data_IF_232568351374
#
_entry.id   IF_232568351374
#
_cell.length_a   1.000
_cell.length_b   1.000
_cell.length_c   1.000
_cell.angle_alpha   90.00
_cell.angle_beta   90.00
_cell.angle_gamma   90.00
#
_symmetry.space_group_name_H-M   'P 1'
#
loop_
_entity.id
_entity.type
_entity.pdbx_description
1 polymer ?
#
# COMPACT_ATOMS: atom_id res chain seq x y z
N UNK A 1 10.54 18.56 -11.39
CA UNK A 1 9.85 17.50 -11.53
C UNK A 1 9.77 16.68 -9.63
N UNK A 2 8.45 16.49 -9.66
CA UNK A 2 7.96 16.12 -8.35
C UNK A 2 8.13 14.41 -7.73
N UNK A 3 9.85 14.13 -7.13
CA UNK A 3 10.19 13.13 -7.39
C UNK A 3 9.68 12.34 -6.05
N UNK A 4 8.52 11.87 -5.53
CA UNK A 4 7.93 11.95 -4.75
C UNK A 4 7.17 10.68 -4.89
N UNK A 5 7.57 9.06 -4.41
CA UNK A 5 6.07 8.20 -4.42
C UNK A 5 5.39 7.88 -3.11
N UNK A 6 4.06 7.81 -3.79
CA UNK A 6 2.99 8.21 -2.97
C UNK A 6 2.75 6.44 -2.55
N UNK A 7 1.98 6.19 -1.02
CA UNK A 7 1.57 4.80 -0.80
C UNK A 7 0.52 5.17 -0.15
N UNK A 8 -0.09 4.25 0.31
CA UNK A 8 -1.37 3.94 1.29
C UNK A 8 -1.32 2.78 2.29
N UNK A 9 -1.70 3.77 3.35
CA UNK A 9 -1.52 2.67 4.91
C UNK A 9 -3.23 2.42 5.55
N UNK A 10 -3.77 1.51 5.62
CA UNK A 10 -4.69 1.51 7.19
C UNK A 10 -3.75 1.53 8.66
N UNK A 11 -3.79 2.94 8.82
CA UNK A 11 -3.75 3.24 10.30
C UNK A 11 -4.27 1.75 11.72
N UNK A 12 -3.93 1.23 12.19
CA UNK A 12 -2.71 1.32 12.83
C UNK A 12 -1.18 0.42 12.35
N UNK A 13 -2.00 -0.62 10.90
CA UNK A 13 -0.93 -1.43 10.24
C UNK A 13 0.34 -0.53 9.40
N UNK A 14 1.56 -1.09 9.52
CA UNK A 14 2.77 -0.76 8.84
C UNK A 14 2.73 -1.00 7.63
N UNK A 15 2.18 -1.99 6.85
CA UNK A 15 2.93 -2.15 5.54
C UNK A 15 1.73 -0.99 4.51
N UNK A 16 2.43 -0.72 3.60
CA UNK A 16 2.50 0.14 2.68
C UNK A 16 1.70 -0.31 1.54
N UNK A 17 0.74 0.21 0.79
CA UNK A 17 -0.26 -0.69 -0.43
C UNK A 17 -0.16 0.96 -1.53
N UNK A 18 -0.09 0.35 -2.94
CA UNK A 18 -0.15 0.91 -4.45
C UNK A 18 -0.98 2.00 -3.92
N UNK A 19 -2.05 1.23 -3.83
CA UNK A 19 -3.37 2.14 -3.73
C UNK A 19 -4.04 2.12 -2.88
N UNK A 20 -5.28 3.16 -2.70
CA UNK A 20 -6.40 2.93 -1.61
C UNK A 20 -6.60 1.57 -1.55
N UNK A 21 -7.36 0.91 -2.33
CA UNK A 21 -8.34 0.11 -2.66
C UNK A 21 -8.10 -1.42 -2.16
N UNK A 22 -6.36 -1.35 -2.54
CA UNK A 22 -5.70 -2.49 -2.31
C UNK A 22 -5.68 -2.41 -0.29
N UNK A 23 -5.61 -0.87 0.06
CA UNK A 23 -5.44 -1.24 1.31
C UNK A 23 -6.44 -1.36 1.96
N UNK A 24 -8.11 -1.04 1.73
CA UNK A 24 -9.09 -1.63 1.91
C UNK A 24 -9.56 -3.11 1.76
N UNK A 25 -8.83 -3.75 0.67
CA UNK A 25 -8.92 -5.27 0.65
C UNK A 25 -8.55 -5.92 1.47
N UNK A 26 -6.95 -5.78 2.35
CA UNK A 26 -6.28 -6.15 3.95
C UNK A 26 -7.55 -6.44 4.59
N UNK A 27 -8.62 -6.40 4.59
CA UNK A 27 -9.42 -6.55 5.49
C UNK A 27 -9.73 -5.48 6.51
N UNK A 28 -9.94 -4.58 6.47
CA UNK A 28 -10.94 -3.74 7.07
C UNK A 28 -12.67 -3.44 7.99
N UNK A 29 -12.59 -3.22 9.08
CA UNK A 29 -13.69 -3.65 9.89
C UNK A 29 -13.98 -1.86 10.33
N UNK A 30 -15.17 -1.36 9.89
CA UNK A 30 -15.13 -0.22 9.98
C UNK A 30 -15.33 0.67 10.90
N UNK A 31 -14.65 -0.05 12.11
CA UNK A 31 -14.70 0.72 13.69
C UNK A 31 -13.73 1.48 13.78
N UNK A 32 -12.32 1.53 13.81
CA UNK A 32 -10.92 2.23 14.24
C UNK A 32 -10.48 2.54 13.22
N UNK A 33 -10.31 2.39 12.26
CA UNK A 33 -9.15 2.35 10.97
C UNK A 33 -9.41 3.47 10.53
N UNK A 34 -8.23 4.79 9.80
CA UNK A 34 -8.54 5.00 8.92
C UNK A 34 -7.72 5.20 7.70
N UNK A 35 -7.47 5.41 6.40
CA UNK A 35 -6.43 5.36 5.61
C UNK A 35 -5.97 6.71 5.29
N UNK A 36 -4.76 6.36 5.32
CA UNK A 36 -3.45 7.40 5.13
C UNK A 36 -2.67 7.42 3.72
N UNK A 37 -2.28 8.56 3.18
CA UNK A 37 -1.70 8.56 1.67
C UNK A 37 -0.40 9.06 2.44
N UNK A 38 0.62 8.31 2.42
CA UNK A 38 2.09 8.72 3.00
C UNK A 38 2.71 9.17 1.20
N UNK A 39 3.46 10.53 1.40
CA UNK A 39 3.80 11.04 0.16
C UNK A 39 5.57 10.74 1.06
N UNK A 40 5.98 10.20 0.38
CA UNK A 40 7.82 9.58 0.45
C UNK A 40 8.77 10.01 -0.44
N UNK A 41 9.85 10.73 -0.14
CA UNK A 41 10.93 11.05 -1.36
C UNK A 41 12.15 10.36 -0.82
N UNK A 42 12.96 9.48 -1.78
CA UNK A 42 14.21 8.55 -1.93
C UNK A 42 15.29 9.68 -1.15
N UNK A 43 15.63 8.36 -0.46
CA UNK A 43 17.01 9.01 0.70
C UNK A 43 16.15 9.10 2.10
N UNK A 44 17.35 9.52 3.18
CA UNK A 44 17.06 9.92 4.48
C UNK A 44 16.98 11.48 4.97
N UNK A 45 15.65 12.03 4.31
CA UNK A 45 15.75 13.36 4.89
C UNK A 45 16.22 13.71 6.58
N UNK A 46 17.06 14.61 6.96
CA UNK A 46 16.86 15.12 8.08
C UNK A 46 15.27 15.82 8.39
N UNK A 47 15.02 15.37 9.89
CA UNK A 47 13.60 16.16 10.37
C UNK A 47 12.54 14.87 10.06
N UNK A 48 12.46 13.97 8.96
CA UNK A 48 11.39 12.61 8.82
C UNK A 48 11.30 12.37 9.99
N UNK A 49 9.54 12.24 10.43
CA UNK A 49 8.87 11.74 11.40
C UNK A 49 9.34 10.30 11.26
N UNK A 50 9.30 10.19 9.97
CA UNK A 50 8.88 7.97 9.72
C UNK A 50 9.64 8.21 8.60
N UNK A 51 10.04 6.87 8.31
CA UNK A 51 10.90 5.98 7.10
C UNK A 51 10.06 4.99 6.34
N UNK A 52 10.42 4.92 5.16
CA UNK A 52 9.81 3.40 4.33
C UNK A 52 10.92 2.93 3.93
N UNK A 53 10.99 1.36 3.75
CA UNK A 53 11.46 0.57 3.19
C UNK A 53 10.67 0.72 1.83
N UNK A 54 11.00 0.88 0.41
CA UNK A 54 10.03 0.47 -0.89
C UNK A 54 10.94 0.06 -1.79
N UNK A 55 9.95 -0.69 -2.69
CA UNK A 55 10.51 -1.43 -3.87
C UNK A 55 10.87 -0.34 -5.23
N UNK A 56 12.01 0.03 -5.37
CA UNK A 56 12.48 0.34 -6.89
C UNK A 56 11.99 -0.75 -7.84
N UNK A 57 10.70 -1.03 -8.16
CA UNK A 57 10.18 -2.01 -9.58
C UNK A 57 9.34 -1.10 -9.82
N UNK A 58 8.14 -1.70 -11.41
CA UNK A 58 7.70 -1.48 -11.91
C UNK A 58 6.14 -1.73 -11.16
N UNK A 59 5.22 -0.61 -11.03
CA UNK A 59 3.92 -0.87 -10.24
C UNK A 59 3.71 -1.64 -10.41
N UNK A 60 3.27 -2.34 -11.86
CA UNK A 60 2.62 -3.76 -12.04
C UNK A 60 3.17 -4.67 -11.67
N UNK A 61 4.70 -4.87 -11.64
CA UNK A 61 5.33 -6.14 -11.22
C UNK A 61 4.93 -6.03 -9.62
N UNK A 62 5.14 -4.85 -8.71
CA UNK A 62 4.92 -5.06 -7.14
C UNK A 62 3.46 -5.12 -7.01
N UNK A 63 2.61 -4.74 -8.03
CA UNK A 63 1.06 -5.25 -7.18
C UNK A 63 0.70 -6.94 -7.48
N UNK A 64 1.24 -7.62 -8.56
CA UNK A 64 1.61 -9.14 -8.53
C UNK A 64 2.19 -9.82 -7.08
N UNK A 65 2.53 -9.37 -6.18
CA UNK A 65 3.12 -9.56 -4.87
C UNK A 65 2.05 -9.23 -4.31
N UNK A 66 1.97 -10.15 -3.33
CA UNK A 66 1.34 -10.02 -1.93
C UNK A 66 1.53 -8.81 -1.51
N UNK A 67 0.57 -7.68 -0.97
CA UNK A 67 1.32 -6.67 0.45
C UNK A 67 2.06 -7.04 1.06
N UNK A 68 1.53 -8.20 2.08
CA UNK A 68 2.50 -8.76 3.15
C UNK A 68 4.10 -9.13 2.91
N UNK A 69 3.99 -9.12 1.42
CA UNK A 69 5.34 -10.23 1.04
C UNK A 69 6.74 -8.81 0.31
N UNK A 70 5.84 -7.79 -0.13
CA UNK A 70 6.30 -6.63 -0.72
C UNK A 70 7.65 -6.48 -0.20
N UNK A 71 7.67 -6.25 1.47
CA UNK A 71 8.57 -5.55 2.36
C UNK A 71 8.63 -4.36 2.24
N UNK A 72 7.22 -3.70 2.37
CA UNK A 72 7.14 -2.47 2.01
C UNK A 72 6.58 -1.95 3.14
N UNK A 73 7.20 -1.49 3.89
CA UNK A 73 7.02 -0.85 5.08
C UNK A 73 7.52 0.71 6.14
N UNK A 74 6.41 1.15 6.77
CA UNK A 74 6.90 2.37 7.52
C UNK A 74 7.16 1.80 9.12
N UNK A 75 8.51 2.54 9.55
CA UNK A 75 9.39 2.63 10.53
C UNK A 75 9.28 3.89 11.06
N UNK A 76 9.51 4.40 12.70
CA UNK A 76 9.24 5.30 13.22
C UNK A 76 10.87 5.94 13.21
N UNK A 77 12.13 4.75 12.56
CA UNK A 77 13.65 5.38 12.88
C UNK A 77 13.97 4.58 12.32
N UNK A 78 15.07 5.40 11.55
CA UNK A 78 15.68 5.59 10.44
C UNK A 78 16.54 4.04 10.27
N UNK A 79 17.42 4.35 11.38
CA UNK A 79 18.47 3.07 12.29
C UNK A 79 17.23 1.63 11.81
N UNK A 80 15.95 1.41 11.85
CA UNK A 80 15.19 0.30 11.71
C UNK A 80 14.74 -0.13 10.45
N UNK A 81 14.59 1.16 9.93
CA UNK A 81 14.16 1.01 8.31
C UNK A 81 15.46 0.53 7.46
N UNK A 82 16.61 0.90 7.92
CA UNK A 82 17.98 0.68 7.24
C UNK A 82 18.58 -1.16 7.61
N UNK A 83 18.12 -1.51 8.68
CA UNK A 83 18.36 -2.68 9.21
C UNK A 83 17.46 -3.72 8.77
N UNK A 84 16.05 -3.00 8.34
CA UNK A 84 15.37 -3.72 7.89
C UNK A 84 15.60 -4.17 6.67
N UNK A 85 16.16 -3.11 5.52
CA UNK A 85 16.42 -3.46 4.46
C UNK A 85 17.50 -4.42 4.58
N UNK A 86 18.54 -3.93 4.72
CA UNK A 86 19.84 -4.73 4.87
C UNK A 86 19.40 -6.30 4.89
N UNK A 87 18.21 -6.50 5.81
CA UNK A 87 18.46 -7.97 5.81
C UNK A 87 16.99 -8.77 5.23
N UNK A 88 16.25 -7.99 4.39
CA UNK A 88 15.32 -8.56 3.14
C UNK A 88 15.25 -7.94 2.06
N UNK A 89 16.15 -7.30 1.60
CA UNK A 89 17.01 -6.85 0.62
C UNK A 89 17.20 -7.39 -0.46
N UNK A 90 16.95 -8.92 -0.56
CA UNK A 90 17.46 -9.89 -1.36
C UNK A 90 18.12 -9.64 -2.21
N UNK A 91 16.97 -9.16 -3.61
CA UNK A 91 16.90 -9.02 -5.17
C UNK A 91 17.36 -7.45 -5.28
N UNK A 92 18.07 -6.63 -4.47
CA UNK A 92 18.20 -5.28 -4.27
C UNK A 92 17.39 -4.14 -4.84
N UNK A 93 16.20 -5.00 -4.62
CA UNK A 93 15.20 -3.49 -5.10
C UNK A 93 14.86 -2.82 -3.79
N UNK A 94 14.97 -2.95 -2.55
CA UNK A 94 14.20 -1.99 -1.03
C UNK A 94 15.30 -1.00 -1.30
N UNK A 95 14.93 0.21 -1.54
CA UNK A 95 15.52 1.57 -1.17
C UNK A 95 14.52 2.26 0.18
N UNK A 96 15.77 2.80 1.05
CA UNK A 96 15.11 3.68 1.83
C UNK A 96 14.20 5.13 1.35
N UNK A 97 13.36 5.49 2.13
CA UNK A 97 12.36 6.89 2.35
C UNK A 97 12.26 7.39 3.04
N UNK A 98 11.99 8.50 3.10
CA UNK A 98 11.71 9.41 3.84
C UNK A 98 10.42 9.48 3.50
N UNK A 99 9.42 9.88 4.90
CA UNK A 99 7.69 10.46 4.90
C UNK A 99 8.26 12.13 4.27
N UNK A 100 7.90 12.71 3.85
CA UNK A 100 7.47 14.13 3.57
C UNK A 100 6.49 14.41 4.25
N UNK A 101 5.51 14.30 4.17
CA UNK A 101 3.90 14.38 4.13
C UNK A 101 3.01 12.93 4.64
N UNK A 102 1.78 13.07 5.08
CA UNK A 102 0.94 12.13 5.38
C UNK A 102 -0.99 12.71 5.55
N UNK A 103 -1.43 12.58 4.73
CA UNK A 103 -2.57 12.93 4.51
C UNK A 103 -3.69 11.79 4.78
N UNK A 104 -4.68 12.29 5.58
CA UNK A 104 -5.93 11.57 5.67
C UNK A 104 -6.73 10.94 4.43
N UNK A 105 -6.97 9.77 4.13
CA UNK A 105 -7.85 9.92 3.18
C UNK A 105 -9.33 9.60 3.65
N UNK A 106 -10.37 10.96 3.13
CA UNK A 106 -11.78 10.22 3.43
C UNK A 106 -12.35 9.34 3.15
N UNK A 107 -12.90 8.44 4.06
CA UNK A 107 -14.13 7.51 3.60
C UNK A 107 -14.96 7.32 2.74
N UNK A 108 -15.36 8.50 2.54
CA UNK A 108 -16.07 9.05 1.05
C UNK A 108 -16.41 8.87 -0.17
N UNK A 109 -14.79 8.77 -0.12
CA UNK A 109 -13.73 8.47 -1.67
C UNK A 109 -13.47 6.88 -1.24
N UNK A 110 -13.50 6.51 -0.68
CA UNK A 110 -13.20 4.79 -0.63
C UNK A 110 -14.56 4.36 -0.45
N UNK A 111 -15.68 4.27 -0.14
CA UNK A 111 -17.10 3.86 -0.18
C UNK A 111 -17.51 3.73 -1.32
N UNK A 112 -17.23 4.26 -2.65
CA UNK A 112 -17.10 4.53 -3.96
C UNK A 112 -16.01 2.91 -4.28
N UNK A 113 -15.21 2.26 -3.82
CA UNK A 113 -14.69 1.24 -3.92
C UNK A 113 -15.17 0.06 -3.31
N UNK A 114 -16.20 -0.15 -2.47
CA UNK A 114 -16.53 -0.83 -1.44
C UNK A 114 -17.57 -1.51 -2.26
N UNK A 115 -17.99 -0.96 -3.42
CA UNK A 115 -19.00 -2.12 -4.73
C UNK A 115 -18.09 -2.47 -5.71
N UNK A 116 -16.87 -3.06 -6.08
CA UNK A 116 -16.68 -3.94 -7.01
C UNK A 116 -18.17 -4.40 -7.64
N UNK A 117 -18.76 -4.08 -8.65
CA UNK A 117 -19.55 -4.33 -9.02
C UNK A 117 -19.92 -5.92 -9.69
N UNK A 118 -20.09 -6.66 -8.22
CA UNK A 118 -20.89 -8.00 -8.37
C UNK A 118 -21.23 -8.08 -9.44
N UNK A 119 -22.47 -7.59 -10.19
CA UNK A 119 -23.33 -7.43 -11.23
C UNK A 119 -22.95 -8.44 -11.98
N UNK A 120 -21.13 -8.17 -12.59
CA UNK A 120 -20.69 -8.87 -14.02
C UNK A 120 -20.19 -10.11 -13.71
N UNK A 121 -20.30 -10.64 -12.30
CA UNK A 121 -19.87 -11.79 -12.14
C UNK A 121 -21.09 -12.81 -12.04
N UNK A 122 -22.26 -12.49 -11.67
CA UNK A 122 -23.79 -13.86 -11.84
C UNK A 122 -24.10 -14.06 -13.18
N UNK A 123 -23.71 -13.03 -13.96
CA UNK A 123 -24.53 -13.49 -15.69
C UNK A 123 -24.00 -14.14 -16.27
N UNK A 124 -22.54 -14.38 -15.56
CA UNK A 124 -21.96 -15.70 -16.46
C UNK A 124 -22.42 -17.12 -15.84
N UNK A 125 -22.21 -17.13 -14.16
CA UNK A 125 -23.11 -18.29 -13.66
C UNK A 125 -24.51 -18.88 -14.21
N UNK A 126 -25.23 -17.95 -14.95
CA UNK A 126 -26.77 -17.84 -15.02
C UNK A 126 -26.62 -18.54 -16.89
N UNK A 127 -25.64 -18.69 -17.29
CA UNK A 127 -25.39 -19.78 -18.58
C UNK A 127 -25.26 -20.55 -18.40
N UNK A 128 -24.74 -21.24 -17.04
CA UNK A 128 -24.39 -22.52 -17.28
C UNK A 128 -25.29 -23.62 -16.37
N UNK A 129 -26.25 -23.05 -15.82
CA UNK A 129 -27.49 -24.07 -15.47
C UNK A 129 -28.71 -23.83 -16.35
N UNK A 130 -28.61 -23.81 -17.81
CA UNK A 130 -29.52 -24.15 -19.08
C UNK A 130 -28.59 -25.11 -19.57
N UNK A 131 -28.00 -25.68 -19.39
CA UNK A 131 -27.23 -26.76 -20.33
C UNK A 131 -27.32 -28.29 -19.40
N UNK A 132 -28.00 -28.56 -18.55
CA UNK A 132 -28.46 -30.04 -18.00
C UNK A 132 -29.87 -29.94 -18.08
#
# INVERSE_FOLDING_TARGET
MENGVVRYRVNPRLYLCISPEEAVNIGITAGEESVEAIILEKGAFMGSLFYASIREMDEQDIMNIPVVERNELLFNSRKEAVRYIMRNNLDGTLALYGVRDIKHVPRETIGEFEHPDFSQGLDELKKFDKAG
#
